data_IF_789347397833
#
_entry.id   IF_789347397833
#
_cell.length_a   1.000
_cell.length_b   1.000
_cell.length_c   1.000
_cell.angle_alpha   90.00
_cell.angle_beta   90.00
_cell.angle_gamma   90.00
#
_symmetry.space_group_name_H-M   'P 1'
#
loop_
_entity.id
_entity.type
_entity.pdbx_description
1 polymer ?
#
# COMPACT_ATOMS: atom_id res chain seq x y z
N UNK A 1 -21.54 7.83 -10.54
CA UNK A 1 -20.29 8.03 -11.52
C UNK A 1 -19.89 6.58 -11.77
N UNK A 2 -19.89 6.24 -13.24
CA UNK A 2 -18.50 5.26 -13.43
C UNK A 2 -17.41 4.72 -13.29
N UNK A 3 -16.88 3.85 -12.07
CA UNK A 3 -15.72 4.12 -11.68
C UNK A 3 -14.43 2.92 -12.26
N UNK A 4 -15.55 2.64 -13.02
CA UNK A 4 -14.61 1.35 -14.07
C UNK A 4 -14.00 1.97 -15.13
N UNK A 5 -12.44 1.54 -14.86
CA UNK A 5 -11.52 2.32 -16.20
C UNK A 5 -10.53 1.12 -16.76
N UNK A 6 -10.13 1.53 -17.92
CA UNK A 6 -9.33 0.55 -18.07
C UNK A 6 -7.66 0.65 -17.56
N UNK A 7 -7.47 -0.82 -17.71
CA UNK A 7 -5.60 -0.77 -17.39
C UNK A 7 -4.97 0.39 -17.66
N UNK A 8 -4.69 0.87 -19.14
CA UNK A 8 -3.99 1.91 -19.41
C UNK A 8 -4.38 3.09 -18.66
N UNK A 9 -5.57 3.76 -18.65
CA UNK A 9 -6.18 4.85 -17.83
C UNK A 9 -5.59 4.92 -16.54
N UNK A 10 -6.02 3.89 -16.18
CA UNK A 10 -5.52 3.50 -14.40
C UNK A 10 -4.02 4.00 -14.22
N UNK A 11 -2.93 3.67 -15.14
CA UNK A 11 -1.62 3.50 -14.96
C UNK A 11 -1.18 4.65 -15.24
N UNK A 12 -2.30 5.30 -16.51
CA UNK A 12 -1.65 6.91 -16.83
C UNK A 12 -1.70 7.81 -15.60
N UNK A 13 -2.50 7.73 -14.25
CA UNK A 13 -2.59 8.47 -13.58
C UNK A 13 -1.24 8.78 -12.64
N UNK A 14 -0.83 7.70 -12.40
CA UNK A 14 0.76 7.67 -11.99
C UNK A 14 1.67 8.24 -12.25
N UNK A 15 2.42 9.32 -11.56
CA UNK A 15 3.21 10.09 -12.51
C UNK A 15 4.80 10.03 -11.58
N UNK A 16 5.81 10.50 -12.48
CA UNK A 16 7.12 10.30 -11.97
C UNK A 16 6.99 10.85 -10.52
N UNK A 17 7.54 10.49 -9.10
CA UNK A 17 7.94 10.77 -8.36
C UNK A 17 6.69 10.57 -7.02
N UNK A 18 5.48 10.47 -8.08
CA UNK A 18 4.46 9.96 -6.61
C UNK A 18 4.97 9.10 -5.71
N UNK A 19 4.39 8.78 -4.52
CA UNK A 19 4.27 8.24 -3.43
C UNK A 19 2.93 7.56 -3.78
N UNK A 20 3.10 5.96 -3.48
CA UNK A 20 2.57 4.76 -4.30
C UNK A 20 2.52 4.02 -2.90
N UNK A 21 0.89 3.37 -2.45
CA UNK A 21 1.01 2.85 -1.73
C UNK A 21 0.70 1.26 -2.74
N UNK A 22 1.54 0.24 -2.52
CA UNK A 22 0.84 -1.31 -2.68
C UNK A 22 0.70 -2.08 -1.95
N UNK A 23 -0.65 -2.85 -2.09
CA UNK A 23 -1.26 -3.89 -1.47
C UNK A 23 -0.82 -5.10 -1.61
N UNK A 24 -1.01 -6.16 -0.77
CA UNK A 24 -0.25 -7.21 -0.54
C UNK A 24 0.80 -7.36 0.23
N UNK A 25 0.78 -9.08 1.02
CA UNK A 25 1.72 -9.81 1.62
C UNK A 25 2.27 -10.45 0.95
N UNK A 26 3.31 -10.50 0.42
CA UNK A 26 4.39 -11.68 -0.10
C UNK A 26 4.00 -12.21 -1.29
N UNK A 27 2.83 -11.24 -1.84
CA UNK A 27 2.04 -11.66 -3.32
C UNK A 27 0.93 -11.95 -3.28
N UNK A 28 0.86 -12.55 -2.10
CA UNK A 28 -0.92 -12.37 -1.57
C UNK A 28 -1.90 -10.92 -1.85
N UNK A 29 -2.50 -11.16 -2.50
CA UNK A 29 -3.43 -9.96 -2.59
C UNK A 29 -3.07 -8.92 -3.16
N UNK A 30 -1.89 -9.12 -3.79
CA UNK A 30 -1.33 -7.81 -4.61
C UNK A 30 -1.95 -7.68 -6.25
N UNK A 31 -2.26 -6.71 -6.32
CA UNK A 31 -2.93 -5.84 -7.70
C UNK A 31 -2.08 -6.17 -9.17
N UNK A 32 -1.68 -7.50 -9.55
CA UNK A 32 -0.95 -7.87 -10.49
C UNK A 32 -0.92 -7.65 -11.59
N UNK A 33 -1.74 -6.91 -12.33
CA UNK A 33 -1.81 -6.43 -13.54
C UNK A 33 -2.07 -5.06 -13.45
N UNK A 34 -1.88 -4.29 -12.56
CA UNK A 34 -1.63 -2.86 -12.22
C UNK A 34 -0.01 -2.79 -11.83
N UNK A 35 0.27 -3.43 -10.98
CA UNK A 35 2.11 -3.67 -11.11
C UNK A 35 2.74 -3.96 -12.36
N UNK A 36 2.44 -5.31 -13.18
CA UNK A 36 3.03 -5.03 -14.65
C UNK A 36 2.79 -4.42 -15.52
N UNK A 37 1.44 -3.72 -15.68
CA UNK A 37 1.56 -2.38 -16.27
C UNK A 37 1.94 -1.21 -15.70
N UNK A 38 2.61 -1.00 -14.61
CA UNK A 38 3.95 0.28 -14.33
C UNK A 38 4.66 -0.35 -14.02
N UNK A 39 5.22 -1.53 -14.05
CA UNK A 39 6.66 -1.82 -14.37
C UNK A 39 6.82 -1.63 -16.07
N UNK A 40 5.78 -2.08 -16.97
CA UNK A 40 6.06 -1.86 -18.27
C UNK A 40 6.09 0.09 -18.81
N UNK A 41 5.13 0.92 -18.27
CA UNK A 41 5.39 1.99 -18.18
C UNK A 41 6.60 3.04 -17.70
N UNK A 42 7.40 2.16 -17.13
CA UNK A 42 8.85 2.51 -16.47
C UNK A 42 8.46 3.71 -15.65
N UNK A 43 7.40 4.37 -15.11
CA UNK A 43 7.85 5.61 -14.05
C UNK A 43 8.74 5.44 -13.04
N UNK A 44 9.81 6.30 -12.61
CA UNK A 44 10.30 6.43 -11.85
C UNK A 44 10.34 7.54 -10.93
N UNK A 45 11.12 7.50 -9.95
CA UNK A 45 11.57 8.26 -8.68
C UNK A 45 10.18 8.02 -7.68
N UNK A 46 9.44 7.09 -7.74
CA UNK A 46 8.57 6.93 -6.83
C UNK A 46 8.83 6.97 -6.00
N UNK A 47 8.05 6.57 -4.20
CA UNK A 47 8.61 6.20 -3.18
C UNK A 47 7.20 5.08 -2.80
N UNK A 48 7.58 4.10 -2.54
CA UNK A 48 6.70 2.84 -2.19
C UNK A 48 6.15 2.61 -0.51
N UNK A 49 5.18 2.85 -0.44
CA UNK A 49 4.55 2.17 0.65
C UNK A 49 4.33 0.73 0.48
N UNK A 50 4.33 -0.52 1.21
CA UNK A 50 3.90 -1.48 1.26
C UNK A 50 4.00 -2.57 2.88
N UNK A 51 3.87 -3.75 2.68
CA UNK A 51 3.88 -4.23 3.99
C UNK A 51 5.69 -4.66 3.34
N UNK A 52 5.79 -5.77 2.48
CA UNK A 52 7.16 -6.27 2.31
C UNK A 52 7.95 -5.95 0.73
N UNK A 53 8.53 -5.72 0.70
CA UNK A 53 9.29 -5.82 -0.73
C UNK A 53 9.08 -6.67 -2.11
N UNK A 54 8.00 -7.85 -1.69
CA UNK A 54 8.12 -9.13 -1.95
C UNK A 54 9.25 -10.26 -2.81
N UNK A 55 8.63 -10.94 -3.05
CA UNK A 55 9.95 -11.37 -4.10
C UNK A 55 10.33 -10.62 -5.38
N UNK A 56 11.54 -11.07 -6.34
CA UNK A 56 12.27 -10.43 -7.09
C UNK A 56 10.70 -10.76 -8.19
N UNK A 57 10.19 -11.97 -8.77
CA UNK A 57 9.71 -11.90 -9.73
C UNK A 57 7.93 -11.85 -9.46
N UNK A 58 7.81 -11.58 -8.26
CA UNK A 58 6.18 -11.12 -7.93
C UNK A 58 5.44 -9.91 -7.57
N UNK A 59 5.03 -9.96 -7.67
CA UNK A 59 4.17 -8.41 -7.20
C UNK A 59 4.70 -7.16 -7.19
N UNK A 60 4.74 -6.34 -6.08
CA UNK A 60 5.73 -5.02 -6.02
C UNK A 60 7.53 -5.38 -6.33
N UNK A 61 7.93 -6.68 -5.82
CA UNK A 61 9.30 -6.83 -5.79
C UNK A 61 9.76 -6.86 -7.58
N UNK A 62 8.82 -6.87 -8.86
CA UNK A 62 8.93 -6.53 -10.12
C UNK A 62 9.52 -5.06 -10.04
N UNK A 63 8.71 -4.26 -9.84
CA UNK A 63 8.96 -2.49 -9.48
C UNK A 63 10.33 -2.30 -8.83
N UNK A 64 11.00 -3.02 -7.84
CA UNK A 64 12.13 -2.99 -7.01
C UNK A 64 12.84 -3.65 -8.04
N UNK A 65 13.14 -4.39 -8.57
CA UNK A 65 14.22 -5.17 -9.66
C UNK A 65 14.15 -3.86 -10.97
N UNK A 66 13.29 -3.20 -11.13
CA UNK A 66 13.00 -2.74 -12.16
C UNK A 66 13.55 -1.07 -11.84
N UNK A 67 13.90 -0.89 -10.71
CA UNK A 67 14.96 0.66 -9.89
C UNK A 67 13.62 1.59 -10.25
N UNK A 68 12.69 1.62 -9.95
CA UNK A 68 11.81 2.31 -10.26
C UNK A 68 11.38 3.64 -9.34
N UNK A 69 12.09 2.80 -7.65
CA UNK A 69 11.90 3.55 -6.72
C UNK A 69 13.04 4.43 -5.86
N UNK A 70 12.93 5.36 -5.79
CA UNK A 70 13.71 6.00 -5.07
C UNK A 70 13.74 5.58 -3.42
N UNK A 71 12.81 5.53 -3.14
CA UNK A 71 12.50 5.31 -1.45
C UNK A 71 11.79 4.29 -1.16
N UNK A 72 11.84 3.17 -0.16
CA UNK A 72 10.46 2.30 -0.17
C UNK A 72 10.49 2.36 1.72
N UNK A 73 9.32 2.64 1.81
CA UNK A 73 8.88 2.25 3.41
C UNK A 73 7.89 0.99 3.63
N UNK A 74 8.50 0.09 4.19
CA UNK A 74 8.15 -1.75 4.74
C UNK A 74 8.00 -1.59 5.95
N UNK A 75 7.52 -3.02 6.26
CA UNK A 75 7.49 -3.68 7.36
C UNK A 75 9.30 -4.97 6.80
N UNK A 76 9.64 -5.40 6.17
CA UNK A 76 10.27 -6.40 5.60
C UNK A 76 10.99 -6.60 4.31
N UNK A 77 12.19 -6.78 4.09
CA UNK A 77 12.77 -6.83 2.93
C UNK A 77 13.66 -8.13 2.57
N UNK A 78 13.50 -9.04 3.45
CA UNK A 78 13.87 -10.20 3.52
C UNK A 78 14.02 -11.33 2.19
N UNK A 79 12.76 -10.63 1.61
CA UNK A 79 12.44 -12.00 0.32
C UNK A 79 13.22 -11.83 -0.69
N UNK A 80 13.23 -10.16 -0.58
CA UNK A 80 13.77 -9.50 -1.79
C UNK A 80 15.35 -8.87 -2.41
N UNK A 81 16.09 -9.76 -2.48
CA UNK A 81 17.93 -9.63 -2.43
C UNK A 81 18.40 -7.85 -2.57
N UNK A 82 17.78 -7.81 -4.03
CA UNK A 82 17.47 -6.37 -4.41
C UNK A 82 17.66 -5.18 -3.94
N UNK A 83 15.99 -5.49 -2.80
CA UNK A 83 16.22 -4.44 -2.12
C UNK A 83 17.06 -4.27 -1.37
N UNK A 84 17.84 -5.07 -0.57
CA UNK A 84 18.89 -5.55 0.39
C UNK A 84 20.06 -4.77 -0.13
N UNK A 85 20.62 -5.00 -1.67
CA UNK A 85 21.46 -5.09 -2.30
C UNK A 85 21.31 -2.57 -2.63
N UNK A 86 20.40 -2.42 -3.00
CA UNK A 86 19.94 -1.70 -3.79
C UNK A 86 19.99 -0.38 -2.16
N UNK A 87 19.54 -0.88 -0.90
CA UNK A 87 19.99 0.00 0.06
C UNK A 87 21.34 0.11 0.78
N UNK A 88 22.11 -1.12 0.47
CA UNK A 88 23.45 -0.87 1.15
C UNK A 88 24.46 -0.12 -0.30
N UNK A 89 24.26 -0.06 -1.40
CA UNK A 89 24.71 0.66 -2.32
C UNK A 89 23.97 1.91 -2.47
N UNK A 90 23.41 2.32 -1.78
CA UNK A 90 22.94 3.65 -1.97
C UNK A 90 21.77 4.18 -3.02
N UNK A 91 21.17 3.30 -4.10
CA UNK A 91 20.77 3.78 -4.90
C UNK A 91 19.23 4.00 -4.76
N UNK A 92 18.50 3.24 -3.35
CA UNK A 92 17.23 3.51 -3.11
C UNK A 92 17.16 3.46 -1.31
N UNK A 93 16.91 4.77 -0.94
CA UNK A 93 16.84 5.35 0.64
C UNK A 93 15.61 4.02 1.04
N UNK A 94 16.02 2.74 1.88
CA UNK A 94 15.07 1.71 2.84
C UNK A 94 14.94 2.43 3.81
N UNK A 95 13.35 2.40 4.68
CA UNK A 95 12.66 2.53 5.52
C UNK A 95 12.27 1.61 6.26
N UNK A 96 12.84 0.69 7.12
CA UNK A 96 12.01 -0.19 7.84
C UNK A 96 11.17 0.18 9.18
N UNK A 97 9.49 -0.11 8.94
CA UNK A 97 9.08 0.24 9.95
C UNK A 97 8.38 -1.24 10.63
N UNK A 98 8.44 -1.12 12.11
CA UNK A 98 7.65 -2.64 12.54
C UNK A 98 6.04 -2.13 12.10
N UNK A 99 6.06 -3.87 11.66
CA UNK A 99 4.56 -3.90 10.87
C UNK A 99 3.21 -3.37 11.44
N UNK A 100 3.09 -3.66 12.67
CA UNK A 100 2.33 -2.70 13.52
C UNK A 100 1.81 -1.34 13.42
N UNK A 101 3.27 -0.35 13.33
CA UNK A 101 3.73 0.61 13.36
C UNK A 101 3.29 1.32 12.17
N UNK A 102 3.83 0.45 11.23
CA UNK A 102 3.29 0.75 9.91
C UNK A 102 1.78 0.94 9.06
N UNK A 103 0.60 -0.02 9.83
CA UNK A 103 -0.27 -0.75 10.07
C UNK A 103 -1.42 0.55 10.30
N UNK A 104 -0.39 1.07 11.56
CA UNK A 104 -1.14 1.61 12.41
C UNK A 104 -0.60 3.18 11.65
N UNK A 105 0.45 3.56 11.39
CA UNK A 105 0.57 4.95 10.23
C UNK A 105 -0.14 4.92 8.89
N UNK A 106 -0.96 3.67 8.34
CA UNK A 106 -1.79 3.70 6.93
C UNK A 106 -2.98 4.00 7.89
N UNK A 107 -3.74 3.47 8.73
CA UNK A 107 -4.56 3.32 9.21
C UNK A 107 -4.97 5.08 9.68
N UNK A 108 -4.29 5.60 10.31
CA UNK A 108 -4.11 6.69 11.05
C UNK A 108 -4.27 7.82 9.68
N UNK A 109 -3.90 7.85 8.53
CA UNK A 109 -3.97 8.43 7.30
C UNK A 109 -5.60 8.13 6.65
N UNK A 110 -5.77 6.88 6.78
CA UNK A 110 -7.08 6.67 6.16
C UNK A 110 -8.31 7.50 6.93
N UNK A 111 -8.00 7.52 8.22
CA UNK A 111 -9.30 8.10 9.21
C UNK A 111 -8.85 9.47 9.69
N UNK A 112 -8.09 10.31 9.15
CA UNK A 112 -7.40 11.95 8.92
C UNK A 112 -7.45 12.09 10.88
N UNK A 113 -6.14 10.79 11.01
CA UNK A 113 -5.81 11.15 12.52
C UNK A 113 -4.19 11.91 12.19
N UNK A 114 -3.88 12.68 13.52
CA UNK A 114 -2.77 13.62 13.33
C UNK A 114 -1.49 12.51 14.06
N UNK A 115 -1.32 11.12 14.13
CA UNK A 115 -0.61 10.21 14.63
C UNK A 115 -1.46 9.59 15.90
N UNK A 116 -0.52 8.55 16.38
CA UNK A 116 -1.06 7.63 17.73
C UNK A 116 0.35 7.74 18.50
N UNK A 117 0.35 6.80 19.54
CA UNK A 117 1.23 6.88 20.57
C UNK A 117 1.25 5.34 21.01
N UNK A 118 2.76 4.52 20.45
CA UNK A 118 2.84 3.29 20.65
C UNK A 118 4.70 3.07 21.48
N UNK A 119 4.29 1.63 21.89
CA UNK A 119 5.19 1.32 22.83
C UNK A 119 6.49 1.00 21.58
N UNK A 120 6.19 0.41 20.99
CA UNK A 120 6.62 -0.19 19.96
C UNK A 120 8.00 0.56 19.65
N UNK A 121 9.25 -0.01 19.28
CA UNK A 121 10.29 0.63 18.94
C UNK A 121 10.94 1.87 20.61
N UNK A 122 10.76 1.77 21.59
CA UNK A 122 11.13 2.55 22.41
C UNK A 122 12.42 1.72 23.08
N UNK A 123 13.68 2.55 23.24
CA UNK A 123 15.31 2.50 23.48
C UNK A 123 15.25 1.64 22.81
N UNK A 124 15.33 1.45 21.22
CA UNK A 124 15.88 0.98 19.95
C UNK A 124 16.21 1.85 18.56
N UNK A 125 16.62 1.69 17.81
CA UNK A 125 16.91 2.30 16.89
C UNK A 125 15.72 3.25 15.59
N UNK A 126 14.87 2.23 16.03
CA UNK A 126 13.05 2.89 15.99
C UNK A 126 13.06 4.32 16.32
N UNK A 127 13.45 4.71 17.64
CA UNK A 127 12.96 5.91 18.29
C UNK A 127 13.95 7.09 17.61
N UNK A 128 14.85 6.74 17.02
CA UNK A 128 15.82 7.81 16.66
C UNK A 128 14.77 9.28 15.65
N UNK A 129 15.02 10.02 16.11
CA UNK A 129 14.40 11.10 15.61
C UNK A 129 12.68 11.46 15.76
N UNK A 130 11.98 10.39 16.51
CA UNK A 130 10.92 10.58 17.15
C UNK A 130 10.58 11.18 18.32
N UNK A 131 9.39 11.80 18.33
CA UNK A 131 9.08 12.21 19.84
C UNK A 131 8.32 11.40 20.54
N UNK A 132 9.61 11.13 21.85
CA UNK A 132 8.97 9.96 23.28
C UNK A 132 8.16 11.08 23.90
N UNK A 133 7.09 10.58 24.42
CA UNK A 133 5.90 11.20 25.24
C UNK A 133 5.65 10.04 26.31
N UNK A 134 5.93 10.53 27.67
CA UNK A 134 5.42 9.71 28.89
C UNK A 134 3.83 10.01 29.11
N UNK A 135 3.57 8.60 29.67
CA UNK A 135 1.56 9.19 30.23
C UNK A 135 1.65 7.83 30.96
N UNK A 136 1.44 8.31 32.30
CA UNK A 136 1.19 7.43 33.19
C UNK A 136 2.31 6.50 33.71
N UNK A 137 3.54 7.13 33.73
CA UNK A 137 4.91 6.88 33.94
C UNK A 137 5.03 5.64 32.71
N UNK A 138 4.68 5.49 31.68
CA UNK A 138 5.13 4.28 30.54
C UNK A 138 5.64 5.11 29.24
N UNK A 139 6.20 5.11 28.82
CA UNK A 139 7.01 5.55 27.44
C UNK A 139 6.59 5.36 26.31
N UNK A 140 6.16 6.59 25.30
CA UNK A 140 5.76 5.92 23.91
C UNK A 140 6.37 6.90 22.42
N UNK A 141 6.55 6.66 21.25
CA UNK A 141 6.63 7.19 20.63
C UNK A 141 5.57 7.52 20.32
N UNK A 142 5.56 8.64 19.27
CA UNK A 142 4.90 9.65 18.82
C UNK A 142 4.98 9.31 17.32
N UNK A 143 3.95 8.68 16.83
CA UNK A 143 4.15 8.12 15.33
C UNK A 143 3.43 8.99 14.19
N UNK A 144 3.39 9.03 12.93
CA UNK A 144 2.94 10.35 11.97
C UNK A 144 1.94 9.29 11.18
N UNK A 145 1.20 9.68 10.76
CA UNK A 145 0.40 8.62 9.71
C UNK A 145 1.28 9.39 8.20
N UNK A 146 1.07 8.42 7.42
CA UNK A 146 1.50 8.20 6.20
C UNK A 146 0.14 8.24 5.45
N UNK A 147 0.68 9.10 4.03
CA UNK A 147 -0.39 9.72 3.29
C UNK A 147 0.20 9.25 1.88
N UNK A 148 -0.13 8.81 0.83
CA UNK A 148 0.22 8.50 -0.37
C UNK A 148 -0.62 9.25 -1.70
N UNK A 149 -0.23 9.72 -2.89
CA UNK A 149 -0.67 9.78 -4.02
C UNK A 149 -2.02 9.19 -4.46
N UNK A 150 -1.09 7.61 -4.74
CA UNK A 150 -1.75 6.35 -5.15
C UNK A 150 -1.99 5.53 -4.34
N UNK A 151 -3.02 4.51 -3.98
CA UNK A 151 -3.20 3.36 -3.66
C UNK A 151 -3.46 2.41 -4.73
N UNK A 152 -2.79 1.67 -4.98
CA UNK A 152 -3.05 0.33 -5.86
C UNK A 152 -3.40 -1.13 -4.89
N UNK A 153 -4.39 -1.09 -4.79
CA UNK A 153 -4.94 -2.41 -4.39
C UNK A 153 -5.53 -3.50 -4.55
N UNK A 154 -6.22 -4.38 -4.28
CA UNK A 154 -6.46 -6.09 -4.63
C UNK A 154 -7.62 -6.16 -4.00
N UNK A 155 -8.62 -6.48 -4.76
CA UNK A 155 -9.87 -7.31 -4.12
C UNK A 155 -10.32 -8.46 -5.13
N UNK A 156 -10.88 -9.08 -4.63
CA UNK A 156 -11.82 -10.72 -4.77
C UNK A 156 -12.66 -10.20 -5.56
N UNK A 157 -13.57 -9.30 -4.81
CA UNK A 157 -14.87 -8.81 -5.67
C UNK A 157 -14.81 -7.33 -5.11
N UNK A 158 -15.38 -6.90 -6.42
CA UNK A 158 -16.14 -5.20 -6.12
C UNK A 158 -17.02 -5.18 -7.09
N UNK A 159 -17.84 -4.17 -6.32
CA UNK A 159 -19.20 -3.73 -6.84
C UNK A 159 -19.25 -2.33 -8.02
N UNK A 160 -20.19 -2.03 -8.67
CA UNK A 160 -19.95 -0.91 -9.41
C UNK A 160 -20.05 0.29 -9.03
N UNK A 161 -20.37 0.07 -7.08
CA UNK A 161 -20.03 1.22 -5.87
C UNK A 161 -18.70 1.91 -6.03
N UNK A 162 -17.84 0.13 -5.58
CA UNK A 162 -16.85 0.37 -5.52
C UNK A 162 -16.53 -0.17 -3.77
N UNK A 163 -17.70 -1.11 -3.16
CA UNK A 163 -17.18 -1.69 -2.36
C UNK A 163 -17.02 -3.09 -2.57
N UNK A 164 -15.64 -3.25 -1.14
CA UNK A 164 -14.76 -4.12 -1.94
C UNK A 164 -15.24 -5.63 -0.45
N UNK A 165 -14.95 -7.00 -1.51
CA UNK A 165 -14.98 -7.93 -0.36
C UNK A 165 -13.70 -8.91 -0.66
N UNK A 166 -13.27 -9.37 0.44
CA UNK A 166 -11.69 -10.39 0.37
C UNK A 166 -11.99 -11.65 0.71
N UNK A 167 -11.25 -12.39 0.00
CA UNK A 167 -11.02 -13.93 0.53
C UNK A 167 -9.55 -14.61 1.04
N UNK A 168 -9.95 -14.99 2.99
CA UNK A 168 -8.68 -15.40 3.60
C UNK A 168 -7.82 -13.54 3.59
N UNK A 169 -6.34 -14.03 3.46
CA UNK A 169 -5.33 -13.39 3.53
C UNK A 169 -5.13 -12.75 2.25
N UNK A 170 -5.79 -12.17 1.50
CA UNK A 170 -5.87 -11.42 0.90
C UNK A 170 -6.70 -9.87 1.01
N UNK A 171 -7.26 -9.33 2.17
CA UNK A 171 -7.47 -8.55 2.76
C UNK A 171 -6.46 -7.89 3.42
N UNK A 172 -5.36 -8.51 3.81
CA UNK A 172 -4.11 -7.54 4.17
C UNK A 172 -4.10 -6.47 4.75
N UNK A 173 -3.22 -5.66 3.84
CA UNK A 173 -2.76 -4.07 3.67
C UNK A 173 -4.19 -3.15 2.59
N UNK A 174 -4.98 -4.00 1.87
CA UNK A 174 -5.49 -3.46 1.11
C UNK A 174 -6.72 -2.82 1.60
N UNK A 175 -7.23 -3.02 2.85
CA UNK A 175 -8.49 -2.45 3.07
C UNK A 175 -8.10 -1.55 3.78
N UNK A 176 -6.87 -1.08 4.60
CA UNK A 176 -6.04 0.11 4.90
C UNK A 176 -5.84 1.33 4.09
N UNK A 177 -5.29 0.76 3.22
CA UNK A 177 -4.43 1.47 1.80
C UNK A 177 -5.71 2.26 0.92
N UNK A 178 -6.73 1.37 1.29
CA UNK A 178 -8.02 2.18 0.25
C UNK A 178 -8.47 3.75 1.07
N UNK A 179 -8.10 4.06 1.84
CA UNK A 179 -8.41 5.76 2.32
C UNK A 179 -7.30 6.18 3.03
N UNK A 180 -6.18 5.71 2.32
CA UNK A 180 -5.05 6.62 2.93
C UNK A 180 -4.07 7.42 2.33
N UNK A 181 -4.78 7.12 0.57
CA UNK A 181 -4.56 7.59 -0.97
C UNK A 181 -5.63 8.65 -1.26
N UNK A 182 -4.85 9.93 -2.10
CA UNK A 182 -5.83 10.79 -2.77
C UNK A 182 -6.67 10.16 -3.82
N UNK A 183 -5.53 8.94 -4.35
CA UNK A 183 -6.38 8.43 -5.58
C UNK A 183 -6.33 6.63 -4.99
N UNK A 184 -7.42 6.06 -4.96
CA UNK A 184 -7.52 4.50 -4.75
C UNK A 184 -7.95 3.83 -6.20
N UNK A 185 -6.57 3.04 -6.82
CA UNK A 185 -7.41 1.82 -7.57
C UNK A 185 -7.40 0.77 -7.42
N UNK A 186 -8.81 -0.40 -7.69
CA UNK A 186 -8.24 -1.58 -7.45
C UNK A 186 -8.56 -2.50 -8.49
N UNK A 187 -7.89 -3.24 -8.40
CA UNK A 187 -8.10 -4.60 -9.44
C UNK A 187 -8.69 -5.35 -8.93
N UNK A 188 -9.80 -6.15 -9.32
CA UNK A 188 -10.46 -7.00 -9.14
C UNK A 188 -10.94 -8.41 -10.10
N UNK A 189 -10.72 -8.95 -9.13
CA UNK A 189 -10.95 -10.66 -9.67
C UNK A 189 -12.47 -10.77 -10.14
N UNK A 190 -13.36 -10.70 -9.48
CA UNK A 190 -14.67 -10.51 -10.03
C UNK A 190 -15.37 -9.07 -9.67
N UNK A 191 -15.93 -8.63 -10.94
CA UNK A 191 -16.54 -7.51 -11.30
C UNK A 191 -18.39 -7.62 -10.61
N UNK A 192 -19.20 -7.01 -9.45
CA UNK A 192 -20.77 -7.01 -9.82
C UNK A 192 -21.16 -5.79 -10.44
N UNK A 193 -21.68 -5.87 -11.40
CA UNK A 193 -22.46 -5.00 -12.22
C UNK A 193 -23.68 -4.82 -11.22
N UNK A 194 -23.89 -4.45 -9.82
CA UNK A 194 -24.92 -4.36 -9.11
C UNK A 194 -23.95 -3.42 -7.78
N UNK A 195 -25.02 -3.58 -6.81
CA UNK A 195 -24.50 -3.63 -5.44
C UNK A 195 -24.14 -5.27 -4.86
N UNK A 196 -23.18 -5.21 -4.68
CA UNK A 196 -22.85 -6.43 -2.99
C UNK A 196 -23.90 -6.49 -2.81
N UNK A 197 -23.72 -7.62 -2.04
CA UNK A 197 -24.68 -7.82 -0.34
C UNK A 197 -23.59 -7.05 0.54
N UNK A 198 -24.42 -6.15 1.87
CA UNK A 198 -23.52 -5.54 2.31
C UNK A 198 -22.75 -5.95 3.45
N UNK A 199 -23.57 -7.34 3.53
CA UNK A 199 -22.86 -7.69 5.10
C UNK A 199 -21.83 -8.45 4.55
N UNK A 200 -21.12 -8.46 3.13
CA UNK A 200 -19.95 -9.03 2.81
C UNK A 200 -18.98 -8.06 2.29
N UNK A 201 -19.28 -6.57 2.48
CA UNK A 201 -18.57 -5.54 2.16
C UNK A 201 -17.53 -4.93 3.34
N UNK A 202 -16.04 -5.31 2.90
CA UNK A 202 -15.53 -5.08 3.96
C UNK A 202 -14.28 -3.71 4.11
N UNK A 203 -14.63 -3.26 2.53
CA UNK A 203 -14.16 -1.91 2.21
C UNK A 203 -15.17 -1.13 1.88
N UNK A 204 -15.61 0.35 2.11
CA UNK A 204 -16.79 0.99 1.65
C UNK A 204 -16.12 1.54 0.41
N UNK A 205 -17.18 1.43 -0.34
CA UNK A 205 -16.69 2.45 -1.79
C UNK A 205 -16.45 3.77 -1.98
N UNK A 206 -16.64 4.19 -0.85
CA UNK A 206 -15.98 5.99 -0.92
C UNK A 206 -14.72 5.84 -0.34
N UNK A 207 -13.93 5.04 -0.12
CA UNK A 207 -12.51 5.10 -0.65
C UNK A 207 -12.20 4.83 -1.93
N UNK A 208 -13.03 4.39 -2.50
CA UNK A 208 -12.22 3.76 -4.12
C UNK A 208 -12.84 4.96 -4.93
N UNK A 209 -11.77 5.44 -5.90
CA UNK A 209 -12.04 5.82 -6.94
C UNK A 209 -12.39 5.46 -8.56
N UNK A 210 -11.37 3.88 -8.57
CA UNK A 210 -11.57 3.33 -9.60
C UNK A 210 -11.42 2.11 -9.50
N UNK A 211 -11.60 1.16 -10.48
CA UNK A 211 -11.36 -0.30 -10.39
C UNK A 211 -11.49 -0.89 -12.22
N UNK A 212 -10.37 -1.43 -12.26
CA UNK A 212 -10.03 -2.36 -12.96
C UNK A 212 -9.93 -3.60 -12.73
N UNK A 213 -10.70 -4.06 -14.09
CA UNK A 213 -11.45 -5.80 -13.75
C UNK A 213 -10.25 -6.50 -14.33
N UNK A 214 -10.09 -7.58 -13.15
CA UNK A 214 -8.86 -8.77 -13.82
C UNK A 214 -9.07 -9.51 -14.83
N UNK A 215 -10.31 -9.37 -15.28
CA UNK A 215 -10.69 -10.27 -16.57
C UNK A 215 -11.49 -9.41 -17.76
N UNK A 216 -10.63 -8.68 -17.81
CA UNK A 216 -10.55 -7.63 -19.04
C UNK A 216 -9.55 -7.49 -20.20
#
# INVERSE_FOLDING_TARGET
MNKVISLAQAIDLIKDGDVVMVGGFLGVGSPHKLIDALVAKGTKNLTLICNDSGFPEIGVGKLVVTKQFKKIIASHIGTNKETGRQMMEGETEVILTPQGTLAEQIRCACYGLGGFLTRTGVGTKVQEGKELITRDGVDYLLEKPLYANVALIFANKADKYGNLAFQGSAQNFNSVMAGAADLTIVECDEFIDGAMDPDIAETPGVFVNYIVKGNA
#
